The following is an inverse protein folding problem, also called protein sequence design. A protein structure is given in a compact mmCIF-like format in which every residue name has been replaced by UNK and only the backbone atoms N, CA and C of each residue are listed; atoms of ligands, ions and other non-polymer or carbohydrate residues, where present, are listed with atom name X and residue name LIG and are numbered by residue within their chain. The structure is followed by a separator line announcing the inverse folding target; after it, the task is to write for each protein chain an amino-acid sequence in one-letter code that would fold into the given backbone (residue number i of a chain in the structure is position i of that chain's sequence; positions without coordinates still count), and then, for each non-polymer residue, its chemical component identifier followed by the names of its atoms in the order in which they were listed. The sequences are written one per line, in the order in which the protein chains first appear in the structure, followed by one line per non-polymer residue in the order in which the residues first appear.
data_IF_096393818056
#
_entry.id   IF_096393818056
#
_cell.length_a   1.000
_cell.length_b   1.000
_cell.length_c   1.000
_cell.angle_alpha   90.00
_cell.angle_beta   90.00
_cell.angle_gamma   90.00
#
_symmetry.space_group_name_H-M   'P 1'
#
loop_
_entity.id
_entity.type
_entity.pdbx_description
1 polymer ?
#
# COMPACT_ATOMS: atom_id res chain seq x y z
N UNK A 1 11.48 -20.18 -2.92
CA UNK A 1 10.56 -19.32 -1.91
C UNK A 1 11.27 -18.41 -1.45
N UNK A 2 10.61 -17.06 -1.61
CA UNK A 2 11.41 -15.91 -1.16
C UNK A 2 10.59 -15.53 0.30
N UNK A 3 12.53 -14.73 0.97
CA UNK A 3 11.61 -14.41 2.40
C UNK A 3 11.41 -12.87 2.29
N UNK A 4 10.62 -12.33 2.62
CA UNK A 4 10.49 -10.99 3.14
C UNK A 4 11.14 -10.67 4.21
N UNK A 5 12.20 -8.99 3.88
CA UNK A 5 12.73 -8.48 5.06
C UNK A 5 11.40 -7.98 5.84
N UNK A 6 12.01 -7.25 6.97
CA UNK A 6 10.91 -6.38 7.71
C UNK A 6 9.98 -5.48 6.96
N UNK A 7 10.96 -4.72 6.36
CA UNK A 7 10.35 -3.36 5.66
C UNK A 7 8.90 -4.29 4.71
N UNK A 8 9.50 -5.25 3.91
CA UNK A 8 8.70 -5.63 2.96
C UNK A 8 7.29 -6.64 3.94
N UNK A 9 7.95 -7.18 4.80
CA UNK A 9 6.50 -7.67 5.70
C UNK A 9 5.34 -6.48 6.31
N UNK A 10 6.13 -5.81 6.76
CA UNK A 10 5.29 -3.99 6.60
C UNK A 10 4.51 -3.86 6.09
N UNK A 11 5.00 -3.13 4.78
CA UNK A 11 4.24 -2.76 3.67
C UNK A 11 3.27 -4.34 3.06
N UNK A 12 3.24 -5.27 3.36
CA UNK A 12 2.13 -6.20 3.43
C UNK A 12 0.92 -6.35 3.99
N UNK A 13 1.75 -6.03 5.79
CA UNK A 13 0.34 -5.51 6.50
C UNK A 13 -0.46 -4.43 5.92
N UNK A 14 0.24 -3.33 5.26
CA UNK A 14 -0.21 -2.12 5.23
C UNK A 14 -1.30 -2.67 3.94
N UNK A 15 -1.08 -3.21 3.01
CA UNK A 15 -1.61 -3.58 1.71
C UNK A 15 -2.65 -4.65 2.36
N UNK A 16 -2.84 -5.88 3.14
CA UNK A 16 -4.00 -6.50 2.99
C UNK A 16 -4.50 -6.84 4.41
N UNK A 17 -3.81 -5.99 5.39
CA UNK A 17 -4.22 -5.89 7.11
C UNK A 17 -4.80 -4.57 7.25
N UNK A 18 -5.64 -4.71 8.68
CA UNK A 18 -6.23 -3.52 9.40
C UNK A 18 -5.65 -3.25 10.46
N UNK A 19 -4.50 -2.33 10.44
CA UNK A 19 -3.87 -1.73 11.95
C UNK A 19 -4.71 -0.95 12.62
N UNK A 20 -4.48 -1.23 13.79
CA UNK A 20 -4.67 -0.74 14.67
C UNK A 20 -3.23 -0.26 16.06
N UNK A 21 -3.68 0.79 16.72
CA UNK A 21 -2.77 1.42 17.28
C UNK A 21 -1.61 0.98 17.44
N UNK A 22 -1.05 1.64 16.38
CA UNK A 22 0.30 1.66 16.32
C UNK A 22 1.03 2.78 15.65
N UNK A 23 2.68 2.61 16.10
CA UNK A 23 3.15 3.88 16.17
C UNK A 23 4.44 3.27 14.45
N UNK A 24 4.37 4.92 14.09
CA UNK A 24 4.97 4.89 12.54
C UNK A 24 6.24 6.06 12.69
N UNK A 25 7.40 5.39 12.93
CA UNK A 25 8.30 6.90 13.00
C UNK A 25 8.52 7.47 11.51
N UNK A 26 8.57 8.78 11.43
CA UNK A 26 8.08 9.24 10.07
C UNK A 26 9.67 10.41 10.32
N UNK A 27 9.89 10.79 9.16
CA UNK A 27 10.91 11.98 8.76
C UNK A 27 10.08 13.07 8.60
N UNK A 28 10.37 14.30 9.05
CA UNK A 28 10.01 15.60 8.94
C UNK A 28 11.22 16.56 8.87
N UNK A 29 11.71 16.80 7.87
CA UNK A 29 12.48 18.24 8.84
C UNK A 29 13.46 17.67 9.09
N UNK A 30 14.27 16.86 8.68
CA UNK A 30 15.64 16.20 9.42
C UNK A 30 15.25 15.63 11.05
N UNK A 31 13.91 15.64 11.17
CA UNK A 31 13.27 14.97 12.91
C UNK A 31 12.66 13.68 12.47
N UNK A 32 13.26 12.97 13.44
CA UNK A 32 12.32 11.55 12.87
C UNK A 32 10.84 11.73 14.36
N UNK A 33 9.77 11.71 13.81
CA UNK A 33 8.62 11.55 15.10
C UNK A 33 8.04 10.91 14.94
N UNK A 34 7.41 10.09 15.82
CA UNK A 34 6.07 8.73 15.82
C UNK A 34 4.90 9.47 15.11
N UNK A 35 4.39 9.00 14.39
CA UNK A 35 2.88 9.12 13.83
C UNK A 35 2.06 7.72 14.44
N UNK A 36 1.35 8.16 15.23
CA UNK A 36 0.28 7.23 15.65
C UNK A 36 -0.95 6.97 14.40
N UNK A 37 -0.58 5.73 14.48
CA UNK A 37 -1.69 5.12 13.92
C UNK A 37 -2.86 4.27 15.01
N UNK A 38 -4.14 5.14 14.37
CA UNK A 38 -5.22 4.28 15.23
C UNK A 38 -5.86 3.16 14.78
N UNK A 39 -6.22 3.46 13.25
CA UNK A 39 -6.85 2.87 12.32
C UNK A 39 -6.23 2.86 10.83
N UNK A 40 -5.98 1.74 10.44
CA UNK A 40 -5.62 1.88 9.05
C UNK A 40 -6.63 0.35 8.20
N UNK A 41 -7.30 0.72 7.16
CA UNK A 41 -8.06 0.25 6.69
C UNK A 41 -7.57 -0.05 4.42
N UNK A 42 -7.56 -1.34 4.57
CA UNK A 42 -6.86 -1.32 2.72
C UNK A 42 -8.05 -1.62 1.71
N UNK A 43 -8.24 -0.85 0.67
CA UNK A 43 -9.39 -1.66 -0.24
C UNK A 43 -8.51 -1.82 -1.31
N UNK A 44 -8.51 -2.79 -2.14
CA UNK A 44 -8.04 -2.87 -3.81
C UNK A 44 -9.41 -2.69 -4.73
N UNK A 45 -8.65 -1.76 -5.74
CA UNK A 45 -9.21 -1.88 -6.79
C UNK A 45 -8.85 -1.94 -7.87
N UNK A 46 -9.64 -2.47 -8.81
CA UNK A 46 -9.07 -2.38 -10.46
C UNK A 46 -10.14 -1.97 -11.37
N UNK A 47 -8.90 -1.56 -12.60
CA UNK A 47 -9.48 -1.13 -13.93
C UNK A 47 -8.59 -1.57 -14.75
N UNK A 48 -9.75 -1.84 -15.95
CA UNK A 48 -8.71 -2.15 -17.30
C UNK A 48 -9.19 -1.21 -18.78
N UNK A 49 -7.87 -0.60 -18.75
CA UNK A 49 -8.25 0.27 -20.07
C UNK A 49 -7.84 -0.32 -21.40
N UNK A 50 -8.23 -1.71 -21.55
CA UNK A 50 -7.96 -2.36 -22.70
C UNK A 50 -6.50 -2.73 -23.21
N UNK A 51 -5.55 -2.45 -22.10
CA UNK A 51 -4.15 -3.12 -22.77
C UNK A 51 -3.43 -2.90 -20.96
N UNK A 52 -3.88 -2.20 -19.99
CA UNK A 52 -3.11 -2.19 -19.22
C UNK A 52 -4.03 -2.69 -17.79
N UNK A 53 -3.68 -3.04 -16.44
CA UNK A 53 -4.42 -3.45 -15.71
C UNK A 53 -4.18 -2.19 -14.49
N UNK A 54 -5.14 -1.45 -13.98
CA UNK A 54 -4.59 -0.37 -13.02
C UNK A 54 -5.50 -1.31 -11.64
N UNK A 55 -4.08 -0.85 -11.00
CA UNK A 55 -4.14 -1.79 -9.31
C UNK A 55 -4.48 -0.90 -8.85
N UNK A 56 -5.42 -0.06 -7.50
CA UNK A 56 -5.56 0.92 -6.78
C UNK A 56 -5.57 0.48 -5.41
N UNK A 57 -4.74 0.55 -4.28
CA UNK A 57 -4.43 0.07 -3.29
C UNK A 57 -4.83 1.31 -2.13
N UNK A 58 -6.48 1.65 -1.90
CA UNK A 58 -7.07 2.84 -1.18
C UNK A 58 -6.74 2.36 0.45
N UNK A 59 -5.69 3.28 0.77
CA UNK A 59 -5.75 2.58 2.41
C UNK A 59 -6.26 4.23 3.32
N UNK A 60 -7.16 4.03 4.09
CA UNK A 60 -7.87 5.05 4.39
C UNK A 60 -7.37 5.00 6.39
N UNK A 61 -6.46 5.89 6.48
CA UNK A 61 -5.56 5.86 7.92
C UNK A 61 -6.27 6.84 8.92
N UNK A 62 -6.76 6.81 10.09
CA UNK A 62 -7.10 7.57 11.34
C UNK A 62 -6.06 7.92 11.95
N UNK A 63 -5.31 8.77 12.36
CA UNK A 63 -3.70 8.86 12.91
C UNK A 63 -3.49 10.41 13.07
N UNK A 64 -2.17 10.54 13.75
CA UNK A 64 -1.21 12.02 13.64
C UNK A 64 -0.56 11.88 14.79
N UNK A 65 0.06 13.00 14.76
CA UNK A 65 1.23 13.38 15.27
C UNK A 65 1.09 14.46 16.26
N UNK A 66 1.63 14.29 17.80
CA UNK A 66 1.37 15.07 18.55
C UNK A 66 2.95 15.61 19.11
N UNK A 67 3.83 15.66 18.16
CA UNK A 67 4.95 16.55 18.04
C UNK A 67 4.70 17.76 17.97
N UNK A 68 5.76 19.07 18.84
CA UNK A 68 4.99 19.91 18.86
C UNK A 68 6.13 20.81 17.52
N UNK A 69 5.56 21.73 17.14
CA UNK A 69 6.50 22.56 15.67
C UNK A 69 6.16 21.85 14.44
N UNK A 70 5.15 20.41 14.14
CA UNK A 70 4.84 19.96 13.23
C UNK A 70 3.37 19.77 12.97
N UNK A 71 2.98 20.51 11.73
CA UNK A 71 1.40 20.26 11.58
C UNK A 71 1.36 18.85 11.11
N UNK A 72 -0.22 18.79 11.02
CA UNK A 72 -0.71 17.86 11.13
C UNK A 72 -0.56 17.39 9.64
N UNK A 73 -0.67 18.16 8.60
CA UNK A 73 -0.14 17.99 6.87
C UNK A 73 1.32 17.86 6.45
N UNK A 74 2.06 18.54 7.80
CA UNK A 74 3.37 17.71 7.32
C UNK A 74 3.87 16.50 7.57
N UNK A 75 3.31 15.98 9.18
CA UNK A 75 3.42 14.55 9.55
C UNK A 75 2.51 13.61 8.73
N UNK A 76 1.26 14.42 7.92
CA UNK A 76 0.56 13.07 6.98
C UNK A 76 1.19 12.76 5.77
N UNK A 77 2.20 13.59 4.95
CA UNK A 77 2.38 13.58 4.21
C UNK A 77 3.79 12.64 4.18
N UNK A 78 4.62 13.28 5.18
CA UNK A 78 5.58 12.18 5.26
C UNK A 78 5.13 10.33 5.92
N UNK A 79 3.91 10.40 6.73
CA UNK A 79 3.76 9.47 6.44
C UNK A 79 3.08 8.56 5.32
N UNK A 80 2.21 9.14 4.22
CA UNK A 80 2.27 8.72 3.37
C UNK A 80 2.96 7.97 2.43
N UNK A 81 4.11 8.81 2.46
CA UNK A 81 5.16 8.82 1.61
C UNK A 81 5.83 7.57 1.87
N UNK A 82 6.18 7.42 2.95
CA UNK A 82 6.61 6.15 3.72
C UNK A 82 5.96 4.80 3.56
N UNK A 83 4.54 4.78 3.64
CA UNK A 83 3.45 3.40 3.66
C UNK A 83 3.69 3.77 2.24
N UNK A 84 3.64 4.37 1.27
CA UNK A 84 3.91 4.26 -0.18
C UNK A 84 4.94 3.59 -0.63
N UNK A 85 6.13 3.96 0.17
CA UNK A 85 7.27 3.61 -0.30
C UNK A 85 7.47 1.82 0.05
N UNK A 86 6.95 1.75 0.96
CA UNK A 86 7.06 0.37 2.05
C UNK A 86 6.30 -0.79 1.34
N UNK A 87 5.21 0.03 1.27
CA UNK A 87 3.73 -0.70 -0.26
C UNK A 87 4.64 -1.31 -1.80
N UNK A 88 5.12 -0.67 -2.44
CA UNK A 88 6.03 -0.16 -3.22
C UNK A 88 6.79 -1.64 -2.72
N UNK A 89 7.93 -1.11 -2.36
CA UNK A 89 9.06 -2.40 -2.21
C UNK A 89 8.48 -3.72 -1.72
N UNK A 90 7.12 -4.05 -1.24
CA UNK A 90 6.73 -5.23 -1.01
C UNK A 90 5.83 -6.01 -2.38
N UNK A 91 5.37 -5.00 -3.20
CA UNK A 91 4.93 -5.44 -4.67
C UNK A 91 5.79 -5.92 -5.27
N UNK A 92 6.85 -5.11 -5.70
CA UNK A 92 8.10 -5.19 -6.23
C UNK A 92 8.51 -7.07 -5.65
N UNK A 93 8.83 -7.15 -4.62
CA UNK A 93 9.21 -8.29 -4.37
C UNK A 93 8.43 -9.38 -4.18
N UNK A 94 7.01 -9.57 -4.05
CA UNK A 94 5.96 -10.16 -4.03
C UNK A 94 5.12 -10.42 -5.11
N UNK A 95 4.79 -9.43 -5.81
CA UNK A 95 4.24 -9.67 -6.82
C UNK A 95 4.68 -9.75 -8.75
N UNK A 96 5.88 -9.11 -8.70
CA UNK A 96 6.83 -9.15 -9.70
C UNK A 96 7.79 -9.76 -9.23
N UNK A 97 8.59 -9.85 -8.22
CA UNK A 97 9.43 -10.85 -8.03
C UNK A 97 9.30 -12.17 -7.58
N UNK A 98 8.17 -12.82 -6.95
CA UNK A 98 7.84 -14.14 -6.80
C UNK A 98 6.64 -14.63 -7.68
N UNK A 99 6.41 -13.53 -8.37
CA UNK A 99 4.88 -13.46 -8.72
C UNK A 99 3.83 -14.37 -8.35
N UNK A 100 3.57 -13.74 -6.97
CA UNK A 100 2.61 -14.26 -5.95
C UNK A 100 1.59 -13.42 -6.05
N UNK A 101 0.22 -13.78 -5.90
CA UNK A 101 -0.92 -13.00 -5.89
C UNK A 101 -1.20 -12.85 -4.29
N UNK A 102 -0.61 -11.48 -3.89
CA UNK A 102 -0.59 -11.73 -1.99
C UNK A 102 -2.02 -10.87 -1.92
N UNK A 103 -2.16 -9.99 -2.70
CA UNK A 103 -3.04 -8.96 -2.53
C UNK A 103 -5.23 -9.73 -3.21
N UNK A 104 -4.96 -10.84 -3.59
CA UNK A 104 -6.25 -11.19 -4.63
C UNK A 104 -6.37 -10.52 -5.63
N UNK A 105 -5.66 -9.68 -6.34
CA UNK A 105 -5.31 -9.10 -7.67
C UNK A 105 -6.60 -9.84 -8.40
N UNK A 106 -5.93 -11.57 -8.47
CA UNK A 106 -7.29 -12.45 -9.85
C UNK A 106 -8.68 -12.12 -9.03
N UNK A 107 -8.67 -12.46 -8.25
CA UNK A 107 -9.83 -12.36 -7.41
C UNK A 107 -10.56 -10.67 -7.24
N UNK A 108 -9.91 -9.99 -7.34
CA UNK A 108 -10.67 -8.42 -7.29
C UNK A 108 -10.97 -7.96 -9.02
N UNK A 109 -9.91 -8.58 -9.75
CA UNK A 109 -9.89 -8.76 -11.46
C UNK A 109 -11.80 -9.14 -11.94
N UNK A 110 -11.95 -10.47 -10.92
CA UNK A 110 -13.07 -10.80 -11.25
C UNK A 110 -14.25 -10.04 -10.49
N UNK A 111 -14.16 -9.93 -9.69
CA UNK A 111 -15.66 -8.91 -9.01
C UNK A 111 -15.82 -7.40 -9.65
N UNK A 112 -14.47 -7.08 -10.20
CA UNK A 112 -14.80 -5.79 -11.35
C UNK A 112 -15.81 -6.49 -12.89
N UNK A 113 -15.89 -7.53 -12.63
CA UNK A 113 -16.54 -7.95 -14.09
C UNK A 113 -15.13 -7.65 -15.52
N UNK A 114 -14.14 -7.41 -14.95
CA UNK A 114 -13.31 -7.11 -16.26
C UNK A 114 -12.77 -8.66 -16.92
N UNK A 115 -13.09 -8.70 -17.90
CA UNK A 115 -13.03 -9.57 -18.81
C UNK A 115 -11.46 -9.68 -19.17
N UNK A 116 -10.58 -10.37 -18.70
CA UNK A 116 -9.31 -10.43 -19.08
C UNK A 116 -8.78 -12.30 -19.39
N UNK A 117 -8.37 -12.30 -20.65
CA UNK A 117 -7.87 -13.92 -21.13
C UNK A 117 -6.25 -13.84 -21.17
N UNK A 118 -5.62 -15.08 -20.49
CA UNK A 118 -4.49 -14.97 -19.86
C UNK A 118 -4.45 -15.69 -18.77
N UNK A 119 -2.85 -16.32 -18.23
CA UNK A 119 -2.48 -16.91 -17.30
C UNK A 119 -1.98 -15.29 -16.19
N UNK A 120 -1.85 -15.86 -14.77
CA UNK A 120 -1.75 -14.99 -14.20
C UNK A 120 -0.08 -14.22 -14.10
N UNK A 121 0.63 -15.27 -14.80
CA UNK A 121 2.04 -15.16 -15.59
C UNK A 121 2.06 -14.14 -16.11
N UNK A 122 1.62 -14.12 -17.12
CA UNK A 122 0.91 -13.15 -18.18
C UNK A 122 0.23 -11.92 -18.12
N UNK A 123 -0.15 -11.74 -16.60
CA UNK A 123 -0.96 -10.84 -16.48
C UNK A 123 0.05 -9.43 -15.79
N UNK A 124 0.72 -10.24 -15.23
CA UNK A 124 1.86 -9.45 -14.08
C UNK A 124 2.55 -8.36 -14.98
N UNK A 125 3.02 -8.94 -16.45
CA UNK A 125 3.31 -7.33 -16.66
C UNK A 125 2.70 -6.01 -17.19
N UNK A 126 1.38 -6.99 -17.40
CA UNK A 126 0.20 -5.54 -17.51
C UNK A 126 -0.59 -4.87 -16.34
N UNK A 127 -0.10 -5.29 -15.13
CA UNK A 127 -0.21 -4.24 -14.08
C UNK A 127 0.18 -3.21 -13.70
N UNK A 128 -0.35 -2.04 -13.50
CA UNK A 128 0.11 -1.22 -13.12
C UNK A 128 -0.77 -0.48 -11.51
N UNK A 129 0.70 -0.47 -10.55
CA UNK A 129 0.34 -0.25 -9.04
C UNK A 129 0.30 1.18 -8.78
N UNK A 130 -0.96 1.39 -8.35
CA UNK A 130 -0.72 3.04 -7.38
C UNK A 130 -1.06 3.13 -5.81
N UNK A 131 -1.19 3.86 -5.11
CA UNK A 131 -1.36 3.71 -4.19
C UNK A 131 -2.11 5.12 -3.67
N UNK A 132 -2.90 5.24 -3.24
CA UNK A 132 -3.70 6.39 -2.46
C UNK A 132 -3.85 6.48 -1.23
N UNK A 133 -3.46 6.81 0.22
CA UNK A 133 -3.12 7.05 1.02
C UNK A 133 -3.81 8.35 1.57
N UNK A 134 -4.99 7.96 2.31
CA UNK A 134 -5.89 9.28 2.87
C UNK A 134 -5.69 9.22 4.53
N UNK A 135 -5.54 10.44 4.90
CA UNK A 135 -5.14 9.96 6.48
C UNK A 135 -5.92 11.50 7.13
N UNK A 136 -7.13 11.06 8.41
CA UNK A 136 -8.05 11.93 8.68
C UNK A 136 -7.23 11.56 9.99
N UNK A 137 -7.19 12.97 11.10
CA UNK A 137 -6.99 13.71 12.02
C UNK A 137 -8.30 12.41 13.35
#
# INVERSE_FOLDING_TARGET
MGILSEEESQGLCWLTGSLRDIYLPVEVGGRTISFQIRKSSPKLKAEFDGKNIKITTEIKISGGSVEEGISHEEASEAAAAKISGLCSKTISKTVTGMKADVLGIQKCISSENININGEWKELIPRLQFYYSIKIAS
#
